data_IF_742181984947
#
_entry.id   IF_742181984947
#
_cell.length_a   1.000
_cell.length_b   1.000
_cell.length_c   1.000
_cell.angle_alpha   90.00
_cell.angle_beta   90.00
_cell.angle_gamma   90.00
#
_symmetry.space_group_name_H-M   'P 1'
#
loop_
_entity.id
_entity.type
_entity.pdbx_description
1 polymer ?
#
# COMPACT_ATOMS: atom_id res chain seq x y z
N UNK A 1 13.31 -6.96 42.73
CA UNK A 1 13.50 -5.43 42.40
C UNK A 1 13.98 -5.36 40.92
N UNK A 2 13.54 -5.37 39.80
CA UNK A 2 12.46 -5.00 38.64
C UNK A 2 13.73 -4.17 38.52
N UNK A 3 14.44 -3.98 36.96
CA UNK A 3 15.38 -3.32 36.16
C UNK A 3 13.84 -3.43 35.10
N UNK A 4 13.49 -2.15 35.70
CA UNK A 4 11.82 -1.62 34.67
C UNK A 4 12.78 -1.19 33.43
N UNK A 5 13.43 -1.31 32.95
CA UNK A 5 13.50 -0.83 31.30
C UNK A 5 12.05 -0.66 30.79
N UNK A 6 11.60 0.88 30.20
CA UNK A 6 10.67 0.70 29.34
C UNK A 6 10.66 0.01 28.29
N UNK A 7 10.30 -0.95 27.82
CA UNK A 7 9.76 -1.65 26.73
C UNK A 7 9.20 -0.65 25.69
N UNK A 8 10.25 0.01 24.82
CA UNK A 8 9.66 0.69 23.86
C UNK A 8 10.43 -0.23 22.49
N UNK A 9 9.30 -0.89 21.69
CA UNK A 9 9.60 -1.53 21.08
C UNK A 9 8.66 -2.55 20.81
N UNK A 10 7.51 -2.77 19.90
CA UNK A 10 6.49 -2.07 18.90
C UNK A 10 5.37 -1.42 19.06
N UNK A 11 4.71 -0.89 18.57
CA UNK A 11 3.21 -0.84 18.21
C UNK A 11 2.96 -2.45 17.29
N UNK A 12 2.72 -2.87 18.27
CA UNK A 12 1.91 -4.00 17.89
C UNK A 12 0.64 -3.41 17.25
N UNK A 13 0.34 -2.17 17.20
CA UNK A 13 -0.96 -1.87 16.60
C UNK A 13 -0.55 -3.24 15.06
N UNK A 14 -2.09 -3.79 15.27
CA UNK A 14 -2.38 -5.20 13.98
C UNK A 14 -1.33 -4.65 12.63
N UNK A 15 -0.57 -5.59 12.42
CA UNK A 15 -0.26 -5.90 11.43
C UNK A 15 -1.22 -5.28 10.19
N UNK A 16 -1.00 -4.38 10.03
CA UNK A 16 -2.46 -3.84 9.12
C UNK A 16 -1.95 -4.47 7.76
N UNK A 17 -2.34 -5.48 7.10
CA UNK A 17 -2.72 -6.26 5.94
C UNK A 17 -2.51 -4.96 5.21
N UNK A 18 -1.48 -4.44 4.40
CA UNK A 18 -1.78 -3.18 3.51
C UNK A 18 -2.85 -3.71 2.84
N UNK A 19 -4.26 -2.96 3.12
CA UNK A 19 -5.67 -3.34 1.97
C UNK A 19 -4.99 -3.16 0.92
N UNK A 20 -5.99 -3.47 -0.20
CA UNK A 20 -6.20 -3.72 -1.87
C UNK A 20 -6.47 -2.63 -1.94
N UNK A 21 -7.31 -1.71 -1.59
CA UNK A 21 -7.28 -0.32 -1.66
C UNK A 21 -6.06 0.51 -0.81
N UNK A 22 -5.48 0.12 0.11
CA UNK A 22 -4.20 1.24 0.24
C UNK A 22 -3.30 0.45 -0.77
N UNK A 23 -2.89 -0.62 -1.45
CA UNK A 23 -1.97 -0.59 -2.06
C UNK A 23 -2.25 -0.21 -3.83
N UNK A 24 -3.42 0.02 -4.17
CA UNK A 24 -4.15 0.59 -5.16
C UNK A 24 -3.53 2.26 -4.68
N UNK A 25 -4.13 2.57 -3.92
CA UNK A 25 -3.63 4.58 -3.69
C UNK A 25 -2.35 4.80 -3.36
N UNK A 26 -1.38 3.68 -3.01
CA UNK A 26 0.18 3.76 -3.28
C UNK A 26 0.71 3.81 -4.45
N UNK A 27 -0.16 2.82 -5.28
CA UNK A 27 0.14 3.09 -7.25
C UNK A 27 -0.89 4.00 -7.78
N UNK A 28 -1.72 4.79 -7.44
CA UNK A 28 -1.95 5.89 -7.60
C UNK A 28 -0.98 7.06 -7.51
N UNK A 29 -0.71 7.42 -6.30
CA UNK A 29 0.55 8.13 -5.83
C UNK A 29 1.86 8.11 -6.59
N UNK A 30 2.68 6.67 -6.73
CA UNK A 30 3.55 6.23 -7.87
C UNK A 30 3.04 6.61 -9.38
N UNK A 31 1.85 6.68 -9.51
CA UNK A 31 1.54 7.21 -11.07
C UNK A 31 1.62 8.85 -11.17
N UNK A 32 1.41 9.87 -10.02
CA UNK A 32 1.59 10.94 -10.10
C UNK A 32 3.14 11.38 -9.88
N UNK A 33 4.34 10.22 -9.66
CA UNK A 33 5.43 10.19 -9.64
C UNK A 33 6.08 10.47 -10.94
N UNK A 34 5.03 9.67 -12.17
CA UNK A 34 5.40 9.70 -13.35
C UNK A 34 5.37 8.31 -14.02
N UNK A 35 5.60 7.13 -12.92
CA UNK A 35 5.14 5.79 -13.29
C UNK A 35 4.04 5.21 -14.46
N UNK A 36 4.10 4.77 -14.98
CA UNK A 36 2.90 3.94 -15.96
C UNK A 36 2.41 3.46 -14.64
N UNK A 37 0.76 3.21 -15.35
CA UNK A 37 -0.33 2.43 -14.31
C UNK A 37 0.54 0.68 -14.13
N UNK A 38 0.83 0.04 -14.63
CA UNK A 38 1.47 -0.96 -14.37
C UNK A 38 2.13 -1.14 -13.68
N UNK A 39 3.39 -0.19 -14.17
CA UNK A 39 4.86 -0.07 -12.74
C UNK A 39 4.49 0.30 -11.34
N UNK A 40 3.62 0.85 -11.44
CA UNK A 40 3.32 1.39 -10.23
C UNK A 40 2.20 0.62 -9.52
N UNK A 41 1.23 -0.65 -10.34
CA UNK A 41 0.77 -1.70 -9.44
C UNK A 41 1.46 -2.52 -9.40
N UNK A 42 2.73 -2.56 -10.09
CA UNK A 42 3.58 -3.61 -9.62
C UNK A 42 4.65 -2.95 -8.25
N UNK A 43 5.05 -2.20 -8.59
CA UNK A 43 5.66 -1.78 -7.73
C UNK A 43 4.79 -1.61 -5.84
N UNK A 44 3.36 -1.19 -5.99
CA UNK A 44 2.65 -1.01 -5.00
C UNK A 44 2.59 -2.43 -4.02
N UNK A 45 2.11 -3.37 -5.29
CA UNK A 45 1.85 -4.74 -5.06
C UNK A 45 3.48 -5.60 -4.03
N UNK A 46 4.64 -4.96 -4.47
CA UNK A 46 5.77 -5.11 -3.63
C UNK A 46 5.71 -5.33 -2.06
N UNK A 47 6.10 -6.40 -1.49
CA UNK A 47 5.81 -6.96 -0.34
C UNK A 47 4.24 -6.50 0.27
N UNK A 48 3.03 -6.99 -0.35
CA UNK A 48 2.11 -7.48 0.17
C UNK A 48 1.53 -8.66 -0.31
N UNK A 49 0.46 -9.17 -0.09
CA UNK A 49 0.30 -10.06 -0.38
C UNK A 49 -0.82 -10.17 -1.74
N UNK A 50 -1.09 -8.92 -1.73
CA UNK A 50 -1.44 -8.62 -3.17
C UNK A 50 -0.90 -9.03 -4.64
N UNK A 51 -1.30 -9.56 -5.46
CA UNK A 51 -0.68 -9.55 -7.07
C UNK A 51 -0.95 -8.41 -7.86
N UNK A 52 0.35 -7.93 -8.32
CA UNK A 52 0.44 -6.75 -9.39
C UNK A 52 -1.52 -6.79 -9.68
N UNK A 53 -1.81 -8.06 -10.90
CA UNK A 53 -3.26 -7.59 -11.18
C UNK A 53 -4.36 -6.90 -10.49
N UNK A 54 -4.30 -7.31 -9.22
CA UNK A 54 -5.15 -7.10 -8.17
C UNK A 54 -4.84 -5.67 -7.68
N UNK A 55 -3.92 -5.34 -7.64
CA UNK A 55 -3.36 -3.92 -7.25
C UNK A 55 -3.77 -3.18 -8.52
N UNK A 56 -3.55 -3.35 -10.00
CA UNK A 56 -3.76 -2.73 -11.17
C UNK A 56 -5.69 -2.75 -11.58
N UNK A 57 -5.95 -4.04 -11.25
CA UNK A 57 -7.83 -3.10 -11.44
C UNK A 57 -8.41 -2.53 -10.26
N UNK A 58 -7.54 -2.43 -8.85
CA UNK A 58 -8.31 -1.16 -8.23
C UNK A 58 -7.61 0.00 -8.38
N UNK A 59 -6.23 0.01 -8.88
CA UNK A 59 -5.69 1.27 -9.08
C UNK A 59 -6.67 1.94 -10.59
N UNK A 60 -7.00 1.08 -11.40
CA UNK A 60 -7.87 1.59 -12.19
C UNK A 60 -9.42 1.76 -12.43
N UNK A 61 -10.21 0.76 -10.96
CA UNK A 61 -11.29 1.61 -10.72
C UNK A 61 -10.69 2.93 -9.65
N UNK A 62 -10.16 3.48 -9.16
CA UNK A 62 -9.76 4.48 -8.48
C UNK A 62 -9.80 5.96 -9.10
N UNK A 63 -9.03 5.53 -10.39
CA UNK A 63 -8.36 6.51 -11.31
C UNK A 63 -10.10 7.20 -12.04
N UNK A 64 -11.05 5.71 -12.52
CA UNK A 64 -11.80 6.29 -13.08
C UNK A 64 -13.01 7.00 -12.34
N UNK A 65 -12.96 7.02 -11.03
CA UNK A 65 -14.08 7.45 -10.04
C UNK A 65 -13.51 8.73 -9.95
N UNK A 66 -11.95 9.55 -10.46
CA UNK A 66 -11.52 10.57 -10.01
C UNK A 66 -12.19 10.89 -11.75
N UNK A 67 -12.58 11.41 -12.84
CA UNK A 67 -12.65 11.94 -13.69
C UNK A 67 -12.37 13.39 -13.23
N UNK A 68 -10.93 14.06 -13.64
CA UNK A 68 -10.98 15.21 -13.67
C UNK A 68 -12.49 16.10 -14.89
#
# INVERSE_FOLDING_TARGET
>A
MFWSWPVRQASAEPEAEMTLEQAAQRALELTGQGFGPTAAAKAAAQGTPYSKSEVYKALLTIQQRDPE
#
